data_IF_353073531234
#
_entry.id   IF_353073531234
#
_cell.length_a   1.000
_cell.length_b   1.000
_cell.length_c   1.000
_cell.angle_alpha   90.00
_cell.angle_beta   90.00
_cell.angle_gamma   90.00
#
_symmetry.space_group_name_H-M   'P 1'
#
loop_
_entity.id
_entity.type
_entity.pdbx_description
1 polymer ?
#
# COMPACT_ATOMS: atom_id res chain seq x y z
N UNK A 1 3.30 11.36 8.64
CA UNK A 1 2.55 9.99 7.66
C UNK A 1 2.99 10.41 6.06
N UNK A 2 3.53 9.56 5.67
CA UNK A 2 4.18 9.30 4.59
C UNK A 2 2.80 8.82 3.56
N UNK A 3 2.13 9.39 2.65
CA UNK A 3 0.89 9.62 2.23
C UNK A 3 0.80 8.25 1.13
N UNK A 4 -0.06 7.96 1.13
CA UNK A 4 0.16 6.49 0.09
C UNK A 4 -0.38 6.73 -1.32
N UNK A 5 -0.27 8.20 -1.58
CA UNK A 5 -0.59 8.49 -3.07
C UNK A 5 -0.78 7.58 -4.70
N UNK A 6 0.32 6.71 -4.58
CA UNK A 6 0.52 6.01 -5.38
C UNK A 6 -0.34 5.04 -5.86
N UNK A 7 -0.74 4.62 -4.77
CA UNK A 7 -1.42 3.05 -4.59
C UNK A 7 -2.93 3.74 -4.33
N UNK A 8 -3.01 5.03 -3.97
CA UNK A 8 -4.52 5.38 -3.77
C UNK A 8 -4.77 6.28 -5.26
N UNK A 9 -4.54 6.95 -5.99
CA UNK A 9 -4.44 6.87 -7.36
C UNK A 9 -4.37 5.54 -8.02
N UNK A 10 -3.73 4.57 -8.04
CA UNK A 10 -3.99 3.00 -8.80
C UNK A 10 -4.90 2.59 -8.44
N UNK A 11 -5.77 2.76 -7.42
CA UNK A 11 -7.15 2.30 -6.88
C UNK A 11 -7.93 3.14 -7.49
N UNK A 12 -8.05 4.61 -7.66
CA UNK A 12 -8.75 5.00 -8.14
C UNK A 12 -9.15 4.43 -9.87
N UNK A 13 -7.85 4.63 -10.61
CA UNK A 13 -8.09 3.77 -11.62
C UNK A 13 -8.23 2.25 -11.87
N UNK A 14 -8.21 1.47 -10.93
CA UNK A 14 -9.05 0.51 -10.77
C UNK A 14 -10.57 0.73 -10.95
N UNK A 15 -10.81 1.51 -9.53
CA UNK A 15 -12.44 2.00 -9.41
C UNK A 15 -12.96 2.44 -11.56
N UNK A 16 -12.68 3.22 -11.97
CA UNK A 16 -12.41 3.65 -13.02
C UNK A 16 -12.84 2.60 -14.61
N UNK A 17 -11.88 1.79 -14.17
CA UNK A 17 -11.65 0.67 -15.23
C UNK A 17 -12.42 -0.42 -14.86
N UNK A 18 -13.36 -0.95 -13.90
CA UNK A 18 -14.04 -2.07 -13.21
C UNK A 18 -15.25 -1.73 -12.86
N UNK A 19 -15.23 -0.73 -12.41
CA UNK A 19 -17.01 -0.26 -12.11
C UNK A 19 -17.38 0.71 -12.94
N UNK A 20 -16.98 1.98 -13.67
CA UNK A 20 -17.23 2.88 -14.26
C UNK A 20 -17.03 4.16 -13.03
N UNK A 21 -16.83 3.67 -11.65
CA UNK A 21 -16.48 4.81 -10.77
C UNK A 21 -15.48 5.58 -10.94
N UNK A 22 -15.95 7.16 -11.25
CA UNK A 22 -14.66 8.38 -10.79
C UNK A 22 -14.54 8.43 -9.13
N UNK A 23 -13.50 8.95 -9.06
CA UNK A 23 -13.23 9.25 -7.05
C UNK A 23 -12.16 10.44 -6.84
N UNK A 24 -12.73 11.08 -6.01
CA UNK A 24 -12.06 12.19 -5.69
C UNK A 24 -11.09 11.61 -4.00
N UNK A 25 -10.04 11.94 -4.00
CA UNK A 25 -9.36 11.19 -3.16
C UNK A 25 -8.71 12.65 -2.04
N UNK A 26 -8.37 12.40 -0.98
CA UNK A 26 -8.34 13.14 -0.05
C UNK A 26 -7.17 13.87 0.29
N UNK A 27 -6.66 14.83 -0.82
CA UNK A 27 -5.15 14.96 -1.11
C UNK A 27 -4.89 16.52 -0.68
N UNK A 28 -6.09 17.39 -0.38
CA UNK A 28 -6.10 18.30 0.06
C UNK A 28 -5.29 19.17 1.45
N UNK A 29 -4.99 20.33 1.87
CA UNK A 29 -4.20 20.79 3.07
C UNK A 29 -5.46 20.91 3.70
N UNK A 30 -5.70 20.50 5.01
CA UNK A 30 -6.51 20.35 6.06
C UNK A 30 -6.08 19.66 7.58
N UNK A 31 -6.86 19.52 8.13
CA UNK A 31 -6.92 18.92 9.50
C UNK A 31 -6.41 17.72 9.70
N UNK A 32 -5.56 16.96 10.48
CA UNK A 32 -5.62 15.41 10.27
C UNK A 32 -6.82 14.50 9.96
N UNK A 33 -7.67 14.98 11.16
CA UNK A 33 -8.61 14.62 11.79
C UNK A 33 -9.34 13.86 10.01
N UNK A 34 -9.72 15.18 9.40
CA UNK A 34 -10.84 14.71 8.41
C UNK A 34 -10.16 14.08 7.32
N UNK A 35 -9.01 13.70 7.51
CA UNK A 35 -8.08 12.50 6.21
C UNK A 35 -8.14 11.49 7.07
N UNK A 36 -8.38 10.78 8.53
CA UNK A 36 -8.21 9.88 8.66
C UNK A 36 -9.19 8.71 8.48
N UNK A 37 -10.12 8.79 8.11
CA UNK A 37 -11.39 7.68 8.65
C UNK A 37 -11.78 7.11 6.88
N UNK A 38 -11.20 8.27 5.67
CA UNK A 38 -11.37 7.76 4.26
C UNK A 38 -10.50 7.70 3.50
N UNK A 39 -9.66 7.33 2.64
CA UNK A 39 -8.72 7.59 1.54
C UNK A 39 -9.51 8.05 0.34
N UNK A 40 -10.88 7.85 0.10
CA UNK A 40 -11.96 8.07 -0.75
C UNK A 40 -13.34 8.80 -0.25
N UNK A 41 -12.74 10.20 -0.44
CA UNK A 41 -13.84 11.35 0.08
C UNK A 41 -14.75 11.70 -0.79
N UNK A 42 -14.81 11.34 -2.31
CA UNK A 42 -16.26 11.40 -3.09
C UNK A 42 -16.59 10.59 -4.24
N UNK A 43 -17.44 9.98 -5.13
CA UNK A 43 -17.44 9.16 -5.91
C UNK A 43 -18.66 9.59 -6.95
N UNK A 44 -18.31 9.50 -7.99
CA UNK A 44 -19.29 9.75 -9.06
C UNK A 44 -19.50 8.36 -9.82
N UNK A 45 -20.86 8.10 -10.34
CA UNK A 45 -21.36 7.24 -11.73
C UNK A 45 -21.40 8.51 -12.53
N UNK A 46 -20.90 7.65 -13.89
CA UNK A 46 -20.92 8.14 -15.10
C UNK A 46 -21.12 9.98 -14.90
N UNK A 47 -21.93 10.90 -15.48
CA UNK A 47 -22.17 12.25 -15.58
C UNK A 47 -23.55 12.53 -14.14
N UNK A 48 -23.07 11.30 -13.13
CA UNK A 48 -23.96 11.80 -12.40
C UNK A 48 -23.58 13.01 -11.39
N UNK A 49 -23.71 13.90 -10.05
CA UNK A 49 -23.01 14.96 -9.29
C UNK A 49 -22.38 13.54 -8.43
N UNK A 50 -21.16 14.52 -7.64
CA UNK A 50 -20.63 13.46 -6.83
C UNK A 50 -21.17 13.83 -5.60
N UNK A 51 -20.83 12.45 -5.13
CA UNK A 51 -21.53 12.21 -3.88
C UNK A 51 -20.29 11.52 -2.80
N UNK A 52 -20.83 11.90 -1.33
CA UNK A 52 -19.89 10.99 -0.52
C UNK A 52 -20.42 9.49 -0.36
N UNK A 53 -19.50 8.49 -0.04
CA UNK A 53 -19.54 7.09 -0.35
C UNK A 53 -20.12 6.53 0.82
N UNK A 54 -21.28 5.27 0.70
CA UNK A 54 -21.55 4.81 1.92
C UNK A 54 -20.35 4.11 2.72
N UNK A 55 -19.26 3.47 1.60
CA UNK A 55 -18.30 2.85 2.41
C UNK A 55 -17.09 3.77 3.23
N UNK A 56 -16.55 3.76 4.19
CA UNK A 56 -15.44 4.09 4.17
C UNK A 56 -14.37 3.51 3.51
N UNK A 57 -13.03 3.83 3.22
CA UNK A 57 -12.51 3.20 1.99
C UNK A 57 -10.86 3.51 2.60
N UNK A 58 -10.19 2.78 3.27
CA UNK A 58 -8.38 3.12 3.51
C UNK A 58 -7.88 2.29 2.80
N UNK A 59 -6.46 2.54 1.92
CA UNK A 59 -6.08 1.98 0.92
C UNK A 59 -4.57 2.20 1.27
N UNK A 60 -4.24 1.06 1.96
CA UNK A 60 -2.58 0.54 2.02
C UNK A 60 -1.96 0.12 1.28
N UNK A 61 -0.71 0.78 0.88
CA UNK A 61 0.32 0.88 0.00
C UNK A 61 1.59 0.00 0.36
N UNK A 62 2.07 -1.03 0.16
CA UNK A 62 3.29 -1.68 -0.57
C UNK A 62 3.98 -2.04 -1.40
N UNK A 63 5.67 -2.02 -1.40
CA UNK A 63 6.34 -2.24 -2.26
C UNK A 63 6.09 -3.68 -2.81
N UNK A 64 6.42 -4.45 -4.03
CA UNK A 64 5.94 -5.34 -4.41
C UNK A 64 6.11 -6.95 -3.66
N UNK A 65 7.64 -6.59 -3.11
CA UNK A 65 7.91 -7.66 -2.07
C UNK A 65 7.14 -7.94 -0.88
N UNK A 66 6.00 -6.89 -0.57
CA UNK A 66 5.27 -7.01 0.48
C UNK A 66 4.30 -7.82 0.65
N UNK A 67 4.15 -9.23 1.77
CA UNK A 67 3.13 -9.89 1.57
C UNK A 67 1.74 -9.70 2.40
N UNK A 68 2.09 -8.27 3.41
CA UNK A 68 1.07 -8.71 4.50
C UNK A 68 0.83 -6.86 4.24
N UNK A 69 -0.74 -6.99 4.44
CA UNK A 69 -1.59 -5.60 4.37
C UNK A 69 -1.73 -5.66 6.72
N UNK A 70 -0.49 -5.14 7.22
CA UNK A 70 -0.64 -4.62 8.04
C UNK A 70 -1.25 -2.99 9.12
N UNK A 71 -2.17 -3.44 9.62
CA UNK A 71 -3.18 -2.44 9.87
C UNK A 71 -2.55 -2.44 11.55
N UNK A 72 -2.16 -1.19 12.00
CA UNK A 72 -1.73 -0.92 13.59
C UNK A 72 -2.95 -0.19 14.35
N UNK A 73 -2.73 -0.64 15.71
CA UNK A 73 -3.23 -0.59 16.64
C UNK A 73 -5.15 -0.33 16.69
N UNK A 74 -5.64 1.04 16.18
CA UNK A 74 -6.96 1.36 16.25
C UNK A 74 -7.78 0.79 14.87
N UNK A 75 -6.25 1.48 14.37
CA UNK A 75 -6.47 1.56 12.82
C UNK A 75 -7.82 1.53 12.16
N UNK A 76 -7.98 0.05 12.02
CA UNK A 76 -9.09 -1.40 11.73
C UNK A 76 -10.14 -0.75 11.87
N UNK A 77 -10.77 -0.22 12.95
CA UNK A 77 -12.19 0.31 13.24
C UNK A 77 -12.43 2.04 12.51
N UNK A 78 -11.64 2.48 11.79
CA UNK A 78 -11.44 3.84 11.20
C UNK A 78 -12.58 3.32 9.85
N UNK A 79 -12.38 2.51 8.62
CA UNK A 79 -12.93 2.05 7.84
C UNK A 79 -13.58 0.70 7.19
N UNK A 80 -14.53 1.22 6.73
CA UNK A 80 -15.27 -0.45 6.45
C UNK A 80 -14.30 -1.72 5.51
N UNK A 81 -13.73 -0.88 4.86
CA UNK A 81 -13.15 -2.15 4.20
C UNK A 81 -11.64 -1.48 4.01
N UNK A 82 -10.47 -1.93 3.78
CA UNK A 82 -8.73 -1.84 3.92
C UNK A 82 -8.85 -2.58 2.19
N UNK A 83 -8.16 -1.86 1.70
CA UNK A 83 -7.86 -2.10 0.04
C UNK A 83 -6.23 -2.33 -0.17
N UNK A 84 -5.20 -3.49 0.14
CA UNK A 84 -3.94 -3.70 0.06
C UNK A 84 -3.74 -3.40 -1.98
N UNK A 85 -2.65 -2.06 -1.95
CA UNK A 85 -2.20 -2.39 -3.43
C UNK A 85 -0.28 -2.30 -2.93
N UNK A 86 -0.04 -3.04 -4.43
CA UNK A 86 1.21 -2.51 -4.36
C UNK A 86 1.85 -2.28 -5.20
N UNK A 87 2.70 -1.41 -5.21
CA UNK A 87 3.53 -0.85 -6.36
C UNK A 87 4.96 -1.31 -6.89
N UNK A 88 5.06 -1.07 -7.92
CA UNK A 88 6.62 -1.68 -8.29
C UNK A 88 7.80 -0.60 -8.85
N UNK A 89 7.91 0.60 -7.68
CA UNK A 89 8.75 1.68 -7.57
C UNK A 89 10.05 0.69 -7.34
N UNK A 90 10.42 1.18 -8.63
CA UNK A 90 12.09 0.75 -9.02
C UNK A 90 13.12 1.57 -7.99
N UNK A 91 14.50 1.20 -8.12
CA UNK A 91 15.45 2.11 -7.14
C UNK A 91 15.92 3.44 -7.91
N UNK A 92 16.04 3.39 -9.06
CA UNK A 92 15.99 4.98 -9.98
C UNK A 92 14.84 5.98 -10.28
N UNK A 93 13.78 5.07 -10.18
CA UNK A 93 12.36 6.09 -10.16
C UNK A 93 12.24 7.41 -9.79
N UNK A 94 12.92 7.98 -8.42
CA UNK A 94 12.98 9.28 -8.48
C UNK A 94 13.69 9.97 -9.30
N UNK A 95 14.92 9.53 -9.31
CA UNK A 95 16.26 10.32 -10.29
C UNK A 95 15.11 9.88 -11.71
N UNK A 96 14.84 9.11 -12.13
CA UNK A 96 14.19 9.27 -13.66
C UNK A 96 12.74 10.01 -13.68
N UNK A 97 11.91 10.27 -12.49
CA UNK A 97 11.17 11.47 -12.72
C UNK A 97 12.29 12.83 -12.58
N UNK A 98 12.90 13.07 -12.06
CA UNK A 98 13.87 14.37 -12.14
C UNK A 98 14.33 14.44 -13.26
N UNK A 99 14.64 13.68 -13.99
CA UNK A 99 15.25 13.58 -15.11
C UNK A 99 13.79 14.01 -16.31
N UNK A 100 12.42 13.58 -16.13
CA UNK A 100 11.73 13.21 -16.71
C UNK A 100 10.64 15.12 -16.66
N UNK A 101 10.67 15.54 -14.86
CA UNK A 101 10.23 17.00 -14.94
C UNK A 101 11.68 18.17 -15.23
N UNK A 102 12.62 17.82 -16.03
CA UNK A 102 13.92 18.71 -16.11
C UNK A 102 14.54 19.18 -14.93
N UNK A 103 14.59 18.41 -13.92
CA UNK A 103 15.44 19.31 -12.73
C UNK A 103 17.04 19.11 -12.65
N UNK A 104 17.21 18.20 -13.40
CA UNK A 104 18.58 17.57 -13.72
C UNK A 104 19.38 18.56 -15.07
N UNK A 105 18.67 18.83 -15.79
CA UNK A 105 18.73 19.75 -16.98
C UNK A 105 19.31 21.08 -16.46
N UNK A 106 17.52 21.83 -15.66
CA UNK A 106 17.58 23.12 -15.80
C UNK A 106 17.97 23.27 -14.71
N UNK A 107 18.43 22.72 -13.60
CA UNK A 107 18.60 23.17 -12.02
C UNK A 107 20.31 22.83 -12.09
N UNK A 108 20.68 21.34 -11.98
CA UNK A 108 21.78 20.88 -11.85
C UNK A 108 22.77 20.82 -12.44
N UNK A 109 22.55 20.76 -13.87
CA UNK A 109 23.87 20.53 -14.57
C UNK A 109 24.09 22.04 -15.29
N UNK A 110 22.97 22.64 -15.42
CA UNK A 110 23.01 24.21 -15.90
C UNK A 110 23.83 25.10 -14.91
N UNK A 111 23.80 24.99 -14.10
CA UNK A 111 24.94 25.10 -12.38
C UNK A 111 26.47 24.57 -12.64
N UNK A 112 26.35 23.54 -13.25
CA UNK A 112 27.61 22.99 -12.79
C UNK A 112 28.32 23.68 -14.30
N UNK A 113 27.82 24.05 -15.39
CA UNK A 113 28.51 24.85 -17.17
C UNK A 113 28.42 26.02 -16.30
N UNK A 114 27.70 26.88 -15.67
CA UNK A 114 27.35 28.45 -14.85
C UNK A 114 28.74 28.72 -14.38
N UNK A 115 29.50 27.54 -13.45
CA UNK A 115 30.19 27.52 -12.88
C UNK A 115 31.71 27.09 -13.71
N UNK A 116 32.25 26.86 -14.92
CA UNK A 116 32.72 26.12 -15.73
C UNK A 116 33.32 24.83 -14.98
N UNK A 117 32.42 23.89 -14.14
CA UNK A 117 32.63 22.71 -14.10
C UNK A 117 32.48 21.39 -14.77
N UNK A 118 31.33 22.25 -15.71
CA UNK A 118 30.65 21.22 -16.75
C UNK A 118 30.95 21.90 -18.10
N UNK A 119 31.58 21.39 -19.27
CA UNK A 119 31.00 21.75 -20.48
C UNK A 119 29.60 21.16 -21.01
N UNK A 120 29.09 21.88 -22.02
CA UNK A 120 27.65 21.79 -22.36
C UNK A 120 27.69 20.17 -22.95
N UNK A 121 28.64 20.08 -23.68
CA UNK A 121 28.53 18.25 -24.34
C UNK A 121 28.83 17.15 -23.17
N UNK A 122 29.80 17.58 -22.02
CA UNK A 122 29.30 16.57 -20.82
C UNK A 122 28.13 16.93 -19.76
N UNK A 123 27.33 17.86 -20.04
CA UNK A 123 26.18 17.98 -19.25
C UNK A 123 24.94 17.30 -20.01
N UNK A 124 25.15 16.99 -21.39
CA UNK A 124 23.93 16.51 -22.20
C UNK A 124 24.62 15.27 -22.04
N UNK A 125 25.23 14.78 -22.12
CA UNK A 125 26.09 13.28 -22.20
C UNK A 125 25.49 12.39 -20.87
N UNK A 126 26.16 13.41 -19.58
CA UNK A 126 25.34 12.87 -18.18
C UNK A 126 23.83 12.79 -18.13
N UNK A 127 23.09 14.31 -18.69
CA UNK A 127 21.53 13.94 -18.91
C UNK A 127 21.35 12.44 -19.61
N UNK A 128 21.93 12.18 -20.59
CA UNK A 128 21.09 11.10 -21.77
C UNK A 128 21.61 9.92 -20.98
N UNK A 129 22.61 9.72 -19.91
CA UNK A 129 22.88 8.24 -19.03
C UNK A 129 21.89 8.32 -17.66
N UNK A 130 21.28 9.57 -17.32
CA UNK A 130 19.74 9.48 -16.69
C UNK A 130 18.85 8.28 -16.99
N UNK A 131 18.29 7.65 -15.77
CA UNK A 131 17.46 6.22 -16.02
C UNK A 131 15.97 7.35 -16.93
N UNK A 132 15.31 6.83 -17.62
CA UNK A 132 14.15 7.59 -18.00
C UNK A 132 13.13 6.83 -16.83
N UNK A 133 11.66 7.72 -16.90
CA UNK A 133 11.19 7.66 -16.15
C UNK A 133 9.93 6.71 -16.84
N UNK A 134 9.03 5.69 -16.40
CA UNK A 134 9.04 4.83 -16.84
C UNK A 134 7.28 4.23 -16.02
N UNK A 135 6.10 3.76 -16.83
CA UNK A 135 5.12 3.64 -15.93
C UNK A 135 5.07 2.69 -14.73
N UNK A 136 4.91 3.20 -13.85
CA UNK A 136 4.72 2.32 -12.68
C UNK A 136 3.94 1.58 -12.25
N UNK A 137 4.38 0.04 -12.15
CA UNK A 137 3.07 -0.90 -12.36
C UNK A 137 2.24 -0.94 -10.98
N UNK A 138 1.20 -1.06 -10.94
CA UNK A 138 0.61 -0.87 -9.88
C UNK A 138 -0.53 -2.32 -9.68
N UNK A 139 -0.24 -3.06 -8.57
CA UNK A 139 -1.46 -4.26 -8.57
C UNK A 139 -2.61 -4.30 -7.02
N UNK A 140 -3.46 -4.52 -7.88
CA UNK A 140 -4.57 -4.46 -6.74
C UNK A 140 -4.68 -5.86 -6.17
N UNK A 141 -4.09 -6.04 -4.98
CA UNK A 141 -4.07 -7.23 -4.28
C UNK A 141 -5.60 -8.21 -3.87
N UNK A 142 -6.33 -7.27 -3.18
CA UNK A 142 -7.93 -7.68 -2.82
C UNK A 142 -7.71 -6.68 -1.73
N UNK A 143 -8.81 -6.74 -0.99
CA UNK A 143 -9.43 -6.17 0.51
C UNK A 143 -9.48 -6.96 1.61
N UNK A 144 -9.88 -6.33 2.80
CA UNK A 144 -10.77 -6.78 4.11
C UNK A 144 -11.64 -5.95 4.11
N UNK A 145 -12.59 -6.74 5.08
CA UNK A 145 -13.64 -5.86 5.26
C UNK A 145 -13.73 -6.17 7.10
N UNK A 146 -13.85 -4.99 7.44
CA UNK A 146 -14.63 -4.89 9.13
C UNK A 146 -15.18 -5.80 9.65
N UNK A 147 -16.26 -5.96 8.85
CA UNK A 147 -17.56 -6.63 9.36
C UNK A 147 -17.30 -8.11 9.08
N UNK A 148 -16.08 -8.83 8.56
CA UNK A 148 -16.18 -9.93 8.77
C UNK A 148 -15.38 -10.54 10.45
N UNK A 149 -16.15 -11.41 10.76
CA UNK A 149 -16.08 -12.15 12.00
C UNK A 149 -14.58 -12.29 11.79
N UNK A 150 -13.66 -12.16 12.52
CA UNK A 150 -12.35 -12.83 12.05
C UNK A 150 -11.76 -13.24 13.67
N UNK A 151 -11.58 -14.69 13.06
CA UNK A 151 -10.59 -15.53 14.51
C UNK A 151 -9.85 -15.13 15.04
N UNK A 152 -9.70 -14.80 16.30
CA UNK A 152 -8.50 -14.56 16.93
C UNK A 152 -7.66 -16.18 16.77
N UNK A 153 -5.93 -15.66 17.18
CA UNK A 153 -5.15 -16.36 16.50
C UNK A 153 -4.85 -16.78 15.15
N UNK A 154 -5.45 -16.78 14.04
CA UNK A 154 -5.63 -17.25 12.86
C UNK A 154 -4.08 -17.36 11.61
N UNK A 155 -3.71 -18.16 12.87
CA UNK A 155 -2.14 -17.97 12.03
C UNK A 155 -2.40 -19.62 11.10
N UNK A 156 -0.88 -19.87 9.86
CA UNK A 156 -0.23 -20.74 9.43
C UNK A 156 1.36 -20.97 9.23
N UNK A 157 1.78 -21.62 9.09
CA UNK A 157 3.14 -21.49 8.77
C UNK A 157 3.95 -23.14 9.13
N UNK A 158 4.76 -22.75 9.14
CA UNK A 158 6.36 -24.07 8.66
C UNK A 158 6.90 -24.42 10.21
N UNK A 159 7.39 -25.62 10.37
CA UNK A 159 7.81 -25.99 11.42
C UNK A 159 9.11 -26.23 11.00
N UNK A 160 10.14 -25.31 11.31
CA UNK A 160 11.59 -26.32 10.91
C UNK A 160 12.15 -26.64 12.15
N UNK A 161 13.62 -27.15 12.24
CA UNK A 161 14.57 -28.02 12.96
C UNK A 161 14.02 -27.55 14.74
N UNK A 162 14.38 -25.87 14.97
CA UNK A 162 14.42 -25.47 16.03
C UNK A 162 13.57 -23.97 15.56
N UNK A 163 13.16 -23.90 15.04
CA UNK A 163 12.32 -22.10 14.17
C UNK A 163 11.14 -22.81 13.92
N UNK A 164 10.26 -21.62 14.27
CA UNK A 164 8.96 -21.37 13.06
C UNK A 164 8.60 -20.17 12.26
N UNK A 165 8.37 -20.58 11.22
CA UNK A 165 7.85 -19.47 10.36
C UNK A 165 6.30 -19.11 9.73
N UNK A 166 5.83 -17.49 10.72
CA UNK A 166 4.34 -17.54 10.27
C UNK A 166 4.72 -17.30 8.45
N UNK A 167 3.53 -17.85 7.60
CA UNK A 167 3.26 -17.94 6.66
C UNK A 167 2.17 -17.18 6.16
N UNK A 168 1.11 -16.56 7.17
CA UNK A 168 0.04 -16.70 6.73
C UNK A 168 -1.13 -15.80 8.45
N UNK A 169 -1.65 -14.78 7.94
CA UNK A 169 -2.07 -14.30 9.14
C UNK A 169 -3.75 -13.69 8.51
N UNK A 170 -4.72 -13.98 9.21
CA UNK A 170 -6.09 -13.14 8.56
C UNK A 170 -6.68 -12.69 10.00
N UNK A 171 -6.39 -12.05 10.41
CA UNK A 171 -7.06 -11.29 11.68
C UNK A 171 -6.52 -10.46 12.66
N UNK A 172 -6.87 -10.19 13.58
CA UNK A 172 -6.34 -9.22 14.84
C UNK A 172 -5.02 -10.27 15.26
N UNK A 173 -4.22 -9.50 15.40
CA UNK A 173 -2.90 -10.18 16.23
C UNK A 173 -2.52 -8.98 17.34
N UNK A 174 -1.73 -10.14 18.54
CA UNK A 174 -2.02 -9.58 19.70
C UNK A 174 -0.03 -10.19 20.36
N UNK A 175 0.83 -9.42 21.23
CA UNK A 175 1.68 -9.23 21.68
C UNK A 175 1.94 -11.18 22.26
N UNK A 176 1.10 -11.16 22.91
CA UNK A 176 0.73 -12.69 23.12
C UNK A 176 -0.07 -14.05 22.13
N UNK A 177 0.81 -13.47 21.45
CA UNK A 177 0.17 -14.81 20.50
C UNK A 177 1.40 -15.57 19.65
N UNK A 178 2.51 -14.55 20.13
CA UNK A 178 3.62 -15.20 19.71
C UNK A 178 3.94 -16.73 20.31
N UNK A 179 3.53 -16.44 21.99
CA UNK A 179 3.89 -17.34 23.25
C UNK A 179 2.81 -17.88 22.70
N UNK A 180 1.18 -17.83 22.33
CA UNK A 180 0.81 -19.03 22.19
C UNK A 180 1.27 -19.70 21.03
N UNK A 181 1.35 -19.60 20.24
CA UNK A 181 2.03 -20.34 18.93
C UNK A 181 3.51 -21.26 19.35
N UNK A 182 3.86 -20.60 20.35
CA UNK A 182 5.13 -21.42 21.19
C UNK A 182 4.99 -22.50 21.50
N UNK A 183 4.12 -22.26 22.60
CA UNK A 183 3.39 -23.23 22.88
C UNK A 183 2.59 -24.51 22.89
N UNK A 184 1.91 -23.78 21.63
CA UNK A 184 0.90 -25.11 20.90
C UNK A 184 1.94 -25.73 19.91
N UNK A 185 2.89 -25.32 19.65
CA UNK A 185 3.74 -26.13 17.99
C UNK A 185 5.11 -26.50 18.87
N UNK A 186 5.07 -26.46 20.10
CA UNK A 186 6.54 -26.79 20.97
C UNK A 186 7.76 -26.36 20.57
N UNK A 187 7.91 -24.90 20.52
CA UNK A 187 8.63 -24.32 19.74
C UNK A 187 10.29 -23.93 20.44
N UNK A 188 11.08 -24.56 20.30
CA UNK A 188 12.50 -24.02 21.37
C UNK A 188 13.17 -22.77 20.73
N UNK A 189 13.22 -22.64 19.32
CA UNK A 189 13.97 -21.39 18.71
C UNK A 189 12.97 -20.03 18.67
N UNK A 190 13.29 -19.55 17.25
CA UNK A 190 12.74 -18.55 17.19
C UNK A 190 11.82 -18.80 16.45
N UNK A 191 10.29 -17.77 16.81
CA UNK A 191 9.37 -17.95 15.63
C UNK A 191 9.25 -16.36 15.58
N UNK A 192 9.02 -16.48 13.54
CA UNK A 192 9.43 -15.68 12.77
C UNK A 192 8.11 -15.29 11.98
N UNK A 193 7.64 -14.18 11.80
CA UNK A 193 7.01 -13.82 10.59
C UNK A 193 7.60 -13.61 8.86
N UNK A 194 7.23 -14.29 7.98
CA UNK A 194 7.81 -14.16 6.70
C UNK A 194 8.22 -13.23 5.96
N UNK A 195 8.92 -13.03 5.54
CA UNK A 195 9.31 -11.27 5.06
C UNK A 195 9.07 -9.99 5.87
N UNK A 196 8.74 -9.90 6.80
CA UNK A 196 8.57 -8.71 8.18
C UNK A 196 9.14 -9.16 9.13
N UNK A 197 10.02 -7.74 9.74
CA UNK A 197 10.95 -7.91 10.71
C UNK A 197 10.15 -8.05 11.79
N UNK A 198 10.32 -7.08 13.10
CA UNK A 198 9.68 -6.67 14.23
C UNK A 198 8.29 -5.91 13.80
N UNK A 199 7.26 -5.93 14.67
CA UNK A 199 6.21 -4.64 14.41
C UNK A 199 6.57 -4.22 15.34
N UNK A 200 6.05 -2.69 14.75
CA UNK A 200 6.38 -1.79 15.97
C UNK A 200 5.26 -1.36 16.50
N UNK A 201 4.39 -2.09 16.42
CA UNK A 201 2.65 -1.93 17.78
C UNK A 201 2.54 -3.36 17.82
N UNK A 202 1.92 -3.04 19.42
CA UNK A 202 1.80 -4.14 19.99
C UNK A 202 0.20 -4.68 19.98
N UNK A 203 -0.54 -4.15 18.72
CA UNK A 203 -1.71 -4.52 18.76
C UNK A 203 -2.18 -4.03 17.14
N UNK A 204 -3.20 -4.81 16.65
CA UNK A 204 -3.49 -4.35 15.22
C UNK A 204 -4.47 -5.67 14.52
N UNK A 205 -4.51 -5.30 13.59
CA UNK A 205 -4.86 -6.38 12.18
C UNK A 205 -4.12 -6.58 11.08
N UNK A 206 -3.57 -7.90 10.92
CA UNK A 206 -2.48 -8.47 10.26
C UNK A 206 -3.10 -9.49 8.76
N UNK A 207 -2.82 -9.53 7.83
CA UNK A 207 -3.27 -9.90 6.92
C UNK A 207 -2.66 -10.60 5.71
N UNK A 208 -2.05 -11.26 5.49
CA UNK A 208 -1.35 -12.03 4.44
C UNK A 208 -1.76 -11.84 2.61
N UNK A 209 -1.61 -11.67 1.72
CA UNK A 209 -2.03 -11.20 0.45
C UNK A 209 -2.75 -12.19 0.11
N UNK A 210 -2.61 -13.65 0.57
CA UNK A 210 -3.23 -14.82 0.20
C UNK A 210 -4.67 -14.98 0.82
N UNK A 211 -4.50 -14.08 1.85
CA UNK A 211 -6.36 -13.86 2.58
C UNK A 211 -7.23 -13.26 2.08
N UNK A 212 -6.90 -12.44 1.38
CA UNK A 212 -7.51 -11.36 1.03
C UNK A 212 -8.92 -11.04 -0.09
N UNK A 213 -10.21 -10.69 0.06
CA UNK A 213 -10.74 -11.08 -0.93
C UNK A 213 -10.68 -9.92 -2.17
N UNK A 214 -10.86 -11.17 -3.44
CA UNK A 214 -10.12 -10.35 -4.53
C UNK A 214 -10.78 -11.23 -5.66
N UNK A 215 -11.67 -11.67 -5.80
CA UNK A 215 -12.65 -12.36 -6.86
C UNK A 215 -13.73 -11.14 -7.46
N UNK A 216 -14.01 -11.20 -8.58
CA UNK A 216 -14.97 -10.51 -9.13
C UNK A 216 -15.97 -9.67 -8.56
N UNK A 217 -16.63 -10.92 -8.09
CA UNK A 217 -17.69 -11.18 -7.06
C UNK A 217 -17.57 -10.43 -6.09
N UNK A 218 -16.41 -10.77 -4.69
CA UNK A 218 -16.09 -10.36 -3.72
C UNK A 218 -15.96 -8.37 -3.72
N UNK A 219 -15.56 -8.37 -4.97
CA UNK A 219 -15.45 -6.20 -5.33
C UNK A 219 -16.99 -5.83 -5.78
N UNK A 220 -17.94 -6.99 -6.63
CA UNK A 220 -19.21 -6.18 -6.85
C UNK A 220 -20.04 -6.33 -5.84
N UNK A 221 -20.31 -7.03 -4.76
CA UNK A 221 -20.83 -6.93 -3.62
C UNK A 221 -20.05 -6.56 -2.35
N UNK A 222 -19.49 -6.36 -2.29
CA UNK A 222 -18.90 -5.93 -0.86
C UNK A 222 -18.61 -4.37 -1.24
N UNK A 223 -18.03 -3.99 -2.55
CA UNK A 223 -17.34 -2.64 -2.52
C UNK A 223 -18.05 -1.95 -3.52
N UNK A 224 -18.09 -2.34 -4.88
CA UNK A 224 -18.75 -1.61 -5.86
C UNK A 224 -20.36 -1.08 -5.98
N UNK A 225 -20.84 -2.26 -5.70
CA UNK A 225 -22.51 -1.48 -5.04
C UNK A 225 -22.48 -0.85 -4.08
N UNK A 226 -21.60 -1.03 -3.32
CA UNK A 226 -22.20 -0.73 -1.69
C UNK A 226 -21.19 1.18 -1.62
N UNK A 227 -20.45 0.90 -2.56
CA UNK A 227 -19.61 3.03 -2.57
C UNK A 227 -21.04 3.30 -2.84
#
# INVERSE_FOLDING_TARGET
MTRGYLGEYAFKLFLTKKAGLDAQLGHEVGKLEEFLPTDIHLIRDDEEPYRVPRLKVSIKTSKWNGIWLDIPGDQFNHSDIYVFVKVGTGRDHLFAFFKHISVFKDKVLKRGEEVGALTAAESSSLFDRLPTFQTIPAYICGFVSQHTPYQPLPYTGKHGRLNYTVTGWNGPISPTDLEQIRTREGVMGKIAFEGIGTFSHDKGYLFNTGNLLWREEDWAEQLFQKL
#
